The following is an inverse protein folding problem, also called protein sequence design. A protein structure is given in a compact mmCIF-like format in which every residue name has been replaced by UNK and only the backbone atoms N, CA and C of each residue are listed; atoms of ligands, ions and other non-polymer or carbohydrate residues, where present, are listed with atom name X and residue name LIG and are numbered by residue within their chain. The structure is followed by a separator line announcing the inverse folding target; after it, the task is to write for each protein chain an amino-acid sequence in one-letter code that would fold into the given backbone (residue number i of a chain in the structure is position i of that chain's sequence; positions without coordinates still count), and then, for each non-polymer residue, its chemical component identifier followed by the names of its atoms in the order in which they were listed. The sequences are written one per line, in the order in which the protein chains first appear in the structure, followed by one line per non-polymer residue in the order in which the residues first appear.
data_IF_499020315617
#
_entry.id   IF_499020315617
#
_cell.length_a   1.000
_cell.length_b   1.000
_cell.length_c   1.000
_cell.angle_alpha   90.00
_cell.angle_beta   90.00
_cell.angle_gamma   90.00
#
_symmetry.space_group_name_H-M   'P 1'
#
loop_
_entity.id
_entity.type
_entity.pdbx_description
1 polymer ?
#
# COMPACT_ATOMS: atom_id res chain seq x y z
N UNK A 1 -22.94 9.82 6.31
CA UNK A 1 -21.55 9.45 6.87
C UNK A 1 -20.66 9.77 5.35
N UNK A 2 -19.37 10.16 5.87
CA UNK A 2 -18.57 10.54 4.38
C UNK A 2 -17.88 9.14 4.74
N UNK A 3 -17.24 8.32 3.52
CA UNK A 3 -16.57 7.58 3.93
C UNK A 3 -15.00 8.06 3.85
N UNK A 4 -14.52 7.41 5.19
CA UNK A 4 -13.01 7.49 5.15
C UNK A 4 -12.08 6.71 4.74
N UNK A 5 -11.46 6.94 3.62
CA UNK A 5 -10.48 5.78 2.81
C UNK A 5 -10.75 6.16 1.56
N UNK A 6 -9.93 5.17 0.96
CA UNK A 6 -10.04 5.53 -0.76
C UNK A 6 -11.17 4.53 -0.89
N UNK A 7 -11.69 5.33 -1.98
CA UNK A 7 -13.50 4.54 -2.70
C UNK A 7 -12.83 3.32 -3.19
N UNK A 8 -13.50 2.10 -2.51
CA UNK A 8 -13.24 0.55 -2.98
C UNK A 8 -13.27 1.07 -5.17
N UNK A 9 -12.17 0.31 -5.43
CA UNK A 9 -12.26 0.09 -7.17
C UNK A 9 -12.65 -1.08 -7.29
N UNK A 10 -14.32 -1.24 -7.90
CA UNK A 10 -14.94 -2.87 -8.51
C UNK A 10 -13.17 -2.97 -9.27
N UNK A 11 -13.39 -4.05 -9.02
CA UNK A 11 -12.71 -5.06 -10.26
C UNK A 11 -12.05 -4.32 -11.68
N UNK A 12 -10.90 -3.19 -11.57
CA UNK A 12 -10.48 -2.82 -12.04
C UNK A 12 -9.55 -3.84 -13.11
N UNK A 13 -10.17 -4.65 -14.08
CA UNK A 13 -8.97 -5.31 -14.95
C UNK A 13 -8.03 -4.03 -15.75
N UNK A 14 -6.97 -4.01 -15.50
CA UNK A 14 -5.75 -3.42 -16.05
C UNK A 14 -4.99 -4.24 -17.17
N UNK A 15 -4.90 -3.67 -18.33
CA UNK A 15 -4.71 -4.27 -19.89
C UNK A 15 -3.13 -3.79 -19.23
N UNK A 16 -1.94 -4.56 -19.61
CA UNK A 16 -0.54 -4.36 -19.35
C UNK A 16 0.18 -3.55 -20.68
N UNK A 17 0.94 -3.11 -20.38
CA UNK A 17 1.95 -2.61 -21.33
C UNK A 17 2.35 -3.44 -22.30
N UNK A 18 2.54 -3.47 -23.85
CA UNK A 18 3.32 -4.56 -24.67
C UNK A 18 5.04 -4.33 -24.32
N UNK A 19 5.41 -5.70 -23.80
CA UNK A 19 6.91 -5.68 -23.59
C UNK A 19 7.83 -6.52 -24.71
N UNK A 20 6.70 -7.22 -25.71
CA UNK A 20 7.29 -7.90 -26.64
C UNK A 20 8.56 -7.27 -27.45
N UNK A 21 8.57 -5.97 -27.47
CA UNK A 21 9.72 -5.44 -27.89
C UNK A 21 11.34 -5.38 -27.01
N UNK A 22 10.87 -6.24 -25.91
CA UNK A 22 12.37 -6.94 -24.60
C UNK A 22 12.23 -8.12 -25.18
N UNK A 23 11.49 -8.88 -26.02
CA UNK A 23 12.15 -10.38 -26.13
C UNK A 23 13.12 -10.79 -26.85
N UNK A 24 14.15 -11.40 -27.13
CA UNK A 24 15.33 -11.86 -27.81
C UNK A 24 15.62 -13.08 -27.95
N UNK A 25 15.13 -13.65 -27.72
CA UNK A 25 14.96 -15.66 -27.90
C UNK A 25 15.85 -15.82 -26.95
N UNK A 26 16.71 -15.16 -26.08
CA UNK A 26 18.37 -15.40 -25.82
C UNK A 26 17.71 -15.20 -24.27
N UNK A 27 16.58 -14.97 -23.64
CA UNK A 27 16.51 -14.64 -21.83
C UNK A 27 14.94 -14.87 -21.91
N UNK A 28 14.70 -15.87 -20.62
CA UNK A 28 13.01 -15.53 -20.38
C UNK A 28 12.62 -14.35 -19.24
N UNK A 29 13.43 -13.29 -19.50
CA UNK A 29 13.27 -12.57 -18.50
C UNK A 29 14.01 -11.83 -17.23
N UNK A 30 13.89 -11.30 -16.21
CA UNK A 30 13.16 -10.79 -15.79
C UNK A 30 12.44 -9.83 -16.66
N UNK A 31 11.26 -9.15 -17.35
CA UNK A 31 10.50 -8.02 -18.12
C UNK A 31 9.62 -6.95 -17.11
N UNK A 32 9.38 -6.30 -16.87
CA UNK A 32 8.69 -5.54 -16.28
C UNK A 32 7.46 -5.17 -16.66
N UNK A 33 6.74 -5.54 -15.72
CA UNK A 33 4.79 -4.99 -15.83
C UNK A 33 4.86 -3.59 -15.83
N UNK A 34 4.29 -2.97 -16.55
CA UNK A 34 3.38 -1.72 -16.54
C UNK A 34 2.45 -1.17 -17.04
N UNK A 35 1.29 -0.27 -16.45
CA UNK A 35 0.31 -0.05 -17.23
C UNK A 35 0.40 0.90 -17.20
N UNK A 36 0.20 1.78 -18.36
CA UNK A 36 0.67 3.49 -19.16
C UNK A 36 2.12 3.44 -18.28
N UNK A 37 2.79 2.87 -18.35
CA UNK A 37 4.00 3.22 -18.09
C UNK A 37 4.57 3.19 -16.49
N UNK A 38 3.23 2.86 -15.64
CA UNK A 38 3.44 3.19 -14.38
C UNK A 38 3.92 1.58 -13.96
N UNK A 39 4.84 0.73 -13.07
CA UNK A 39 4.84 -0.36 -12.21
C UNK A 39 3.34 -0.81 -11.54
N UNK A 40 3.15 -2.26 -12.18
CA UNK A 40 2.24 -3.23 -11.64
C UNK A 40 2.40 -4.02 -10.98
N UNK A 41 1.77 -4.55 -9.85
CA UNK A 41 2.06 -5.17 -8.79
C UNK A 41 0.91 -6.24 -8.93
N UNK A 42 1.23 -7.72 -9.59
CA UNK A 42 -0.45 -8.20 -9.76
C UNK A 42 -0.28 -9.43 -8.51
N UNK A 43 0.81 -9.29 -7.90
CA UNK A 43 0.56 -9.93 -6.82
C UNK A 43 0.68 -11.52 -6.50
N UNK A 44 0.24 -12.24 -8.03
CA UNK A 44 0.85 -13.81 -8.20
C UNK A 44 0.80 -14.10 -9.84
N UNK A 45 0.62 -15.31 -10.12
CA UNK A 45 0.55 -15.36 -11.31
C UNK A 45 -0.71 -15.64 -11.70
N UNK A 46 -2.00 -16.58 -10.45
CA UNK A 46 -3.34 -16.11 -11.06
C UNK A 46 -3.68 -15.31 -10.93
N UNK A 47 -3.27 -14.27 -11.17
CA UNK A 47 -4.18 -12.65 -11.21
C UNK A 47 -3.68 -12.37 -12.42
N UNK A 48 -3.58 -13.05 -13.14
CA UNK A 48 -2.77 -12.49 -14.35
C UNK A 48 -3.64 -13.33 -15.68
N UNK A 49 -3.68 -13.09 -16.59
CA UNK A 49 -3.71 -13.61 -17.89
C UNK A 49 -2.80 -12.87 -18.84
N UNK A 50 -1.92 -13.69 -18.88
CA UNK A 50 -0.72 -14.23 -19.94
C UNK A 50 -0.91 -14.48 -21.56
N UNK A 51 -1.02 -13.72 -22.44
CA UNK A 51 -1.15 -14.79 -24.10
C UNK A 51 0.16 -14.28 -24.73
N UNK A 52 0.56 -15.47 -25.10
CA UNK A 52 2.23 -15.24 -26.66
C UNK A 52 1.97 -15.35 -27.60
N UNK A 53 1.82 -14.66 -28.48
CA UNK A 53 1.47 -15.48 -29.80
C UNK A 53 0.11 -15.45 -29.77
N UNK A 54 -0.84 -14.71 -28.76
CA UNK A 54 -2.45 -15.32 -29.06
C UNK A 54 -2.69 -16.78 -28.51
N UNK A 55 -1.63 -17.44 -27.77
CA UNK A 55 -1.61 -18.40 -26.89
C UNK A 55 -1.53 -18.02 -25.35
N UNK A 56 -2.73 -18.37 -24.59
CA UNK A 56 -2.94 -17.47 -23.31
C UNK A 56 -1.75 -19.26 -22.78
N UNK A 57 -1.29 -18.38 -21.79
CA UNK A 57 0.06 -19.03 -20.93
C UNK A 57 -0.74 -19.45 -19.62
N UNK A 58 -0.24 -20.90 -19.55
CA UNK A 58 -0.50 -21.42 -18.24
C UNK A 58 0.06 -20.87 -17.34
N UNK A 59 -0.52 -20.47 -15.53
CA UNK A 59 0.63 -19.96 -14.19
C UNK A 59 1.86 -20.37 -14.00
N UNK A 60 2.04 -21.73 -14.49
CA UNK A 60 3.08 -22.23 -13.86
C UNK A 60 4.17 -22.50 -15.07
N UNK A 61 3.89 -21.75 -16.33
CA UNK A 61 5.31 -21.37 -17.77
C UNK A 61 5.30 -20.00 -17.08
N UNK A 62 5.71 -19.02 -16.12
CA UNK A 62 6.14 -17.88 -15.80
C UNK A 62 5.82 -18.10 -14.10
N UNK A 63 6.33 -16.75 -13.87
CA UNK A 63 6.67 -16.63 -12.25
C UNK A 63 6.75 -15.15 -12.09
N UNK A 64 5.36 -14.09 -11.27
CA UNK A 64 5.55 -13.01 -10.99
C UNK A 64 6.31 -12.93 -9.76
N UNK A 65 7.64 -11.69 -9.57
CA UNK A 65 7.89 -10.91 -8.48
C UNK A 65 7.55 -9.91 -8.72
N UNK A 66 7.32 -9.25 -7.23
CA UNK A 66 6.72 -7.56 -7.80
C UNK A 66 6.11 -7.16 -8.74
N UNK A 67 6.55 -6.13 -9.44
CA UNK A 67 6.46 -5.95 -10.93
C UNK A 67 6.96 -6.68 -11.75
N UNK A 68 7.44 -8.03 -11.77
CA UNK A 68 8.18 -8.04 -13.24
C UNK A 68 7.56 -9.70 -13.61
N UNK A 69 8.09 -10.17 -14.31
CA UNK A 69 7.42 -11.57 -15.15
C UNK A 69 8.64 -12.30 -15.50
N UNK A 70 8.65 -13.12 -15.73
CA UNK A 70 10.16 -14.25 -16.10
C UNK A 70 8.95 -15.36 -16.49
N UNK A 71 9.13 -15.85 -17.63
CA UNK A 71 8.99 -17.34 -18.46
C UNK A 71 9.78 -18.34 -17.68
N UNK A 72 9.34 -19.23 -18.17
CA UNK A 72 9.75 -20.86 -17.97
C UNK A 72 10.73 -20.81 -19.36
N UNK A 73 10.46 -20.63 -20.49
CA UNK A 73 10.76 -20.55 -21.56
C UNK A 73 11.24 -19.46 -22.25
N UNK A 74 12.57 -19.17 -23.56
CA UNK A 74 12.46 -17.93 -23.86
C UNK A 74 11.75 -17.63 -25.04
N UNK A 75 11.22 -16.41 -24.79
CA UNK A 75 10.06 -15.77 -25.67
C UNK A 75 10.72 -15.48 -26.87
N UNK A 76 10.34 -15.93 -28.15
CA UNK A 76 10.93 -15.44 -29.40
C UNK A 76 10.95 -14.01 -29.77
N UNK A 77 11.73 -13.21 -30.33
CA UNK A 77 11.95 -12.07 -30.82
C UNK A 77 10.82 -11.50 -31.54
N UNK A 78 10.50 -12.41 -32.27
CA UNK A 78 8.81 -12.56 -33.10
C UNK A 78 7.65 -12.73 -32.29
N UNK A 79 7.79 -13.35 -31.60
CA UNK A 79 6.27 -13.08 -30.79
C UNK A 79 5.94 -11.87 -29.88
N UNK A 80 4.67 -11.98 -29.91
CA UNK A 80 3.79 -10.95 -29.59
C UNK A 80 3.16 -11.06 -27.88
N UNK A 81 3.20 -10.05 -27.39
CA UNK A 81 2.95 -10.14 -25.95
C UNK A 81 1.31 -9.38 -25.81
N UNK A 82 0.41 -10.06 -24.95
CA UNK A 82 -1.03 -9.72 -24.05
C UNK A 82 -0.71 -9.81 -22.74
N UNK A 83 -0.98 -9.41 -21.79
CA UNK A 83 -1.40 -9.40 -20.72
C UNK A 83 -2.43 -8.34 -20.26
N UNK A 84 -3.09 -9.29 -18.96
CA UNK A 84 -4.36 -8.37 -18.57
C UNK A 84 -3.86 -8.88 -16.62
N UNK A 85 -4.21 -8.17 -15.84
CA UNK A 85 -4.26 -8.16 -14.33
C UNK A 85 -5.50 -8.03 -13.98
N UNK A 86 -6.47 -9.58 -13.31
CA UNK A 86 -7.43 -9.33 -12.71
C UNK A 86 -7.28 -8.71 -11.51
N UNK A 87 -7.98 -7.41 -11.55
CA UNK A 87 -8.80 -7.54 -10.08
C UNK A 87 -7.42 -7.47 -9.01
N UNK A 88 -6.77 -6.68 -8.24
CA UNK A 88 -6.33 -6.93 -7.12
C UNK A 88 -7.46 -6.49 -6.12
N UNK A 89 -7.64 -7.24 -5.35
CA UNK A 89 -7.83 -7.08 -3.93
C UNK A 89 -6.78 -6.39 -3.48
N UNK A 90 -6.57 -5.29 -2.88
CA UNK A 90 -5.90 -4.87 -2.44
C UNK A 90 -6.00 -5.13 -0.75
N UNK A 91 -5.44 -5.87 -0.86
CA UNK A 91 -5.73 -6.03 0.80
C UNK A 91 -5.45 -5.27 1.59
N UNK A 92 -5.94 -4.27 1.99
CA UNK A 92 -5.53 -2.79 3.39
C UNK A 92 -5.08 -3.50 4.37
N UNK A 93 -3.97 -4.13 4.29
CA UNK A 93 -3.39 -4.98 5.37
C UNK A 93 -3.29 -3.76 7.08
N UNK A 94 -3.63 -4.69 7.96
CA UNK A 94 -3.37 -4.03 9.36
C UNK A 94 -2.36 -3.02 8.96
N UNK A 95 -2.17 -1.70 9.31
CA UNK A 95 -1.44 -0.79 9.42
C UNK A 95 0.16 -1.32 10.33
N UNK A 96 0.91 -1.52 9.44
CA UNK A 96 2.45 -2.33 10.48
C UNK A 96 2.59 -1.33 11.60
N UNK A 97 2.90 -1.75 12.60
CA UNK A 97 2.73 -0.90 14.05
C UNK A 97 3.95 0.26 13.34
N UNK A 98 3.79 1.80 14.14
CA UNK A 98 4.31 2.88 13.65
C UNK A 98 3.97 3.12 11.97
N UNK A 99 3.17 2.96 11.56
CA UNK A 99 3.27 3.22 9.89
C UNK A 99 1.74 4.14 10.08
N UNK A 100 1.14 4.67 11.23
CA UNK A 100 0.15 5.35 11.22
C UNK A 100 0.48 6.38 11.62
N UNK A 101 1.39 7.82 11.33
CA UNK A 101 1.64 8.79 11.90
C UNK A 101 0.51 9.55 12.39
N UNK A 102 0.65 10.63 14.07
CA UNK A 102 -0.10 10.73 14.32
C UNK A 102 -1.09 12.74 13.12
N UNK A 103 0.22 12.40 11.66
CA UNK A 103 -0.71 13.04 10.88
C UNK A 103 -1.89 12.83 10.01
N UNK A 104 -1.77 11.88 9.82
CA UNK A 104 -2.66 10.68 9.19
C UNK A 104 -3.50 10.42 10.24
N UNK A 105 -3.73 10.55 11.25
CA UNK A 105 -5.00 10.44 12.12
C UNK A 105 -5.63 12.29 12.53
N UNK A 106 -6.73 12.16 12.28
CA UNK A 106 -7.05 13.73 12.39
C UNK A 106 -7.78 13.59 14.06
N UNK A 107 -6.49 15.23 14.24
CA UNK A 107 -6.71 15.62 15.56
C UNK A 107 -7.44 15.29 16.30
N UNK A 108 -9.03 14.40 17.39
CA UNK A 108 -9.37 14.22 17.70
C UNK A 108 -9.87 13.60 18.49
N UNK A 109 -9.08 13.09 19.14
CA UNK A 109 -9.04 11.75 19.93
C UNK A 109 -8.32 10.47 20.31
N UNK A 110 -7.15 10.56 20.88
CA UNK A 110 -6.66 9.42 21.83
C UNK A 110 -6.65 9.42 22.94
N UNK A 111 -8.31 8.54 23.25
CA UNK A 111 -7.89 7.86 24.85
C UNK A 111 -7.27 6.75 24.96
N UNK A 112 -6.36 7.04 26.09
CA UNK A 112 -5.21 6.03 26.07
C UNK A 112 -5.54 5.54 27.71
N UNK A 113 -6.12 4.60 27.77
CA UNK A 113 -6.42 3.69 29.21
C UNK A 113 -4.82 3.83 30.04
N UNK A 114 -4.48 4.54 31.20
CA UNK A 114 -3.47 3.65 31.97
C UNK A 114 -2.41 4.20 31.36
N UNK A 115 -1.85 5.68 31.68
CA UNK A 115 -0.69 6.01 30.98
C UNK A 115 0.05 7.17 32.61
N UNK A 116 1.78 6.47 32.41
CA UNK A 116 2.70 7.10 33.31
C UNK A 116 3.35 8.22 32.06
N UNK A 117 2.93 9.58 32.45
CA UNK A 117 3.72 10.27 31.88
C UNK A 117 5.04 11.47 32.48
N UNK A 118 6.24 11.29 32.17
CA UNK A 118 7.17 11.87 32.64
C UNK A 118 7.00 13.41 32.74
N UNK A 119 6.76 14.10 31.15
CA UNK A 119 6.39 15.70 31.59
C UNK A 119 5.54 15.88 30.82
N UNK A 120 4.30 17.11 30.58
CA UNK A 120 3.58 17.10 29.67
C UNK A 120 3.78 18.77 29.08
N UNK A 121 4.57 19.03 28.09
CA UNK A 121 4.68 20.21 27.52
C UNK A 121 3.88 20.56 26.40
N UNK A 122 2.84 21.48 26.26
CA UNK A 122 2.06 22.26 25.51
C UNK A 122 2.72 22.93 24.84
N UNK A 123 2.75 22.81 23.21
CA UNK A 123 3.46 24.20 22.51
C UNK A 123 2.61 24.30 21.79
N UNK A 124 2.75 26.00 21.87
CA UNK A 124 1.34 26.89 20.80
C UNK A 124 0.02 26.60 21.53
N UNK A 125 -1.23 27.04 20.84
CA UNK A 125 -2.95 27.53 21.82
C UNK A 125 -3.16 26.47 21.55
N UNK A 126 -2.67 25.37 22.08
CA UNK A 126 -3.79 23.56 21.85
C UNK A 126 -4.35 23.11 22.98
N UNK A 127 -5.46 23.07 23.04
CA UNK A 127 -6.41 22.51 24.43
C UNK A 127 -5.71 20.89 23.91
N UNK A 128 -5.42 20.36 25.35
CA UNK A 128 -5.32 18.91 25.70
C UNK A 128 -6.40 18.67 26.76
N UNK A 129 -6.80 16.87 26.75
CA UNK A 129 -7.31 16.15 27.95
C UNK A 129 -7.20 15.24 28.05
N UNK A 130 -6.82 14.02 28.67
CA UNK A 130 -7.02 13.02 29.17
C UNK A 130 -7.89 12.28 30.54
N UNK A 131 -7.98 11.07 29.38
CA UNK A 131 -8.93 10.13 30.49
C UNK A 131 -8.59 9.19 31.20
N UNK A 132 -8.94 8.90 32.34
CA UNK A 132 -8.89 7.29 33.25
C UNK A 132 -7.80 7.85 33.99
N UNK A 133 -7.17 6.91 34.65
CA UNK A 133 -5.97 7.39 36.06
C UNK A 133 -4.60 7.53 35.37
N UNK A 134 -4.47 8.89 35.80
CA UNK A 134 -3.59 8.80 34.36
C UNK A 134 -1.90 9.45 36.17
N UNK A 135 -0.74 8.81 36.04
CA UNK A 135 0.25 9.30 36.59
C UNK A 135 0.91 10.52 36.05
N UNK A 136 1.04 11.17 36.48
CA UNK A 136 2.49 12.21 36.06
C UNK A 136 3.29 12.72 36.98
N UNK A 137 4.30 11.96 36.67
CA UNK A 137 5.81 11.75 37.29
C UNK A 137 6.85 13.14 37.16
N UNK A 138 6.39 14.08 36.54
CA UNK A 138 6.94 15.45 35.73
C UNK A 138 6.01 16.48 35.75
N UNK A 139 6.91 17.64 34.92
CA UNK A 139 5.73 18.99 35.05
C UNK A 139 4.75 18.80 33.62
N UNK A 140 4.13 19.61 34.21
CA UNK A 140 2.84 19.89 33.08
C UNK A 140 3.06 21.36 32.93
N UNK A 141 3.11 21.67 31.25
CA UNK A 141 3.75 22.93 31.31
C UNK A 141 2.20 23.37 30.20
N UNK A 142 1.44 24.71 30.50
CA UNK A 142 0.75 24.92 29.96
C UNK A 142 0.84 26.24 29.52
N UNK A 143 0.71 27.00 27.86
CA UNK A 143 1.09 28.08 28.01
C UNK A 143 -0.22 29.16 28.10
N UNK A 144 -0.20 30.28 28.08
CA UNK A 144 -1.17 30.80 27.66
C UNK A 144 -2.00 31.03 26.76
N UNK A 145 -3.52 31.02 27.05
CA UNK A 145 -4.37 30.27 26.36
C UNK A 145 -5.17 29.19 25.71
N UNK A 146 -4.26 28.12 26.78
CA UNK A 146 -4.74 26.61 26.87
C UNK A 146 -4.99 26.30 27.86
N UNK A 147 -5.64 25.29 27.83
CA UNK A 147 -6.77 24.56 28.28
C UNK A 147 -5.67 23.08 28.22
N UNK A 148 -5.78 22.69 29.39
CA UNK A 148 -5.87 21.03 30.06
C UNK A 148 -7.06 20.64 31.04
N UNK A 149 -7.34 19.14 30.80
CA UNK A 149 -8.27 18.68 31.63
C UNK A 149 -7.81 17.47 31.38
N UNK A 150 -8.03 16.64 33.08
CA UNK A 150 -7.87 15.44 33.12
C UNK A 150 -9.39 14.44 34.00
N UNK A 151 -10.26 14.03 33.00
CA UNK A 151 -11.44 13.55 32.99
C UNK A 151 -11.39 12.02 33.74
#
# INVERSE_FOLDING_TARGET
MAYVGQAPKTGAYQILDDISGSFTGSTPGPFNLTVGGTAVLPGNEQSCLISISGVLQDPAAYTISGSQITFTSNPASSDTFFGTVLGNTFDIGTPTDATVSAGSLSSTFFVKNNQTWTDINMTGSYNGALVGPVTISGTITIPSGSTFVIL
#
